data_IF_887247644119
#
_entry.id   IF_887247644119
#
_cell.length_a   1.000
_cell.length_b   1.000
_cell.length_c   1.000
_cell.angle_alpha   90.00
_cell.angle_beta   90.00
_cell.angle_gamma   90.00
#
_symmetry.space_group_name_H-M   'P 1'
#
loop_
_entity.id
_entity.type
_entity.pdbx_description
1 polymer ?
#
# COMPACT_ATOMS: atom_id res chain seq x y z
N UNK A 1 -18.34 4.23 6.33
CA UNK A 1 -17.90 3.96 5.37
C UNK A 1 -16.66 3.47 5.08
N UNK A 2 -16.00 3.36 3.66
CA UNK A 2 -14.81 2.93 3.82
C UNK A 2 -13.83 3.55 3.15
N UNK A 3 -12.51 3.99 3.19
CA UNK A 3 -11.61 4.54 3.18
C UNK A 3 -9.97 4.14 3.29
N UNK A 4 -9.38 4.49 2.40
CA UNK A 4 -8.03 4.17 2.06
C UNK A 4 -7.09 4.94 2.95
N UNK A 5 -6.49 4.74 3.56
CA UNK A 5 -5.29 5.43 5.16
C UNK A 5 -5.17 6.88 4.48
N UNK A 6 -4.37 6.84 3.04
CA UNK A 6 -4.29 8.01 2.67
C UNK A 6 -5.05 9.07 2.23
N UNK A 7 -6.42 9.14 2.50
CA UNK A 7 -7.33 9.81 2.91
C UNK A 7 -7.93 10.13 4.55
N UNK A 8 -7.43 9.66 5.19
CA UNK A 8 -8.03 9.87 6.79
C UNK A 8 -7.26 11.26 7.07
N UNK A 9 -6.80 11.86 6.55
CA UNK A 9 -6.17 13.30 6.36
C UNK A 9 -7.73 14.70 5.89
N UNK A 10 -8.31 13.26 5.59
CA UNK A 10 -9.18 14.42 4.83
C UNK A 10 -10.56 14.36 5.92
N UNK A 11 -10.70 13.46 7.05
CA UNK A 11 -11.91 13.78 8.34
C UNK A 11 -10.85 13.28 9.36
N UNK A 12 -11.76 14.48 10.38
CA UNK A 12 -11.71 14.60 11.78
C UNK A 12 -11.87 13.41 12.19
N UNK A 13 -11.23 13.03 13.65
CA UNK A 13 -11.73 12.43 14.59
C UNK A 13 -13.10 12.01 15.16
N UNK A 14 -13.07 13.82 15.34
CA UNK A 14 -14.60 14.44 15.85
C UNK A 14 -15.49 14.24 15.34
N UNK A 15 -15.65 13.87 13.79
CA UNK A 15 -16.73 13.85 12.76
C UNK A 15 -16.86 11.88 12.44
N UNK A 16 -16.18 11.22 13.63
CA UNK A 16 -16.53 10.10 13.80
C UNK A 16 -17.05 9.66 15.17
N UNK A 17 -17.38 8.06 14.98
CA UNK A 17 -17.89 7.65 16.20
C UNK A 17 -17.33 6.44 16.54
N UNK A 18 -17.10 5.63 17.78
CA UNK A 18 -16.62 4.45 18.06
C UNK A 18 -17.38 3.63 17.03
N UNK A 19 -16.71 2.59 16.78
CA UNK A 19 -16.64 1.33 15.72
C UNK A 19 -17.01 -0.20 17.01
N UNK A 20 -18.21 -0.38 17.57
CA UNK A 20 -18.49 -1.71 17.92
C UNK A 20 -18.26 -2.79 16.78
N UNK A 21 -17.38 -3.46 17.08
CA UNK A 21 -16.49 -4.38 16.25
C UNK A 21 -16.10 -5.68 16.87
N UNK A 22 -16.30 -5.82 17.81
CA UNK A 22 -16.04 -7.09 18.87
C UNK A 22 -15.32 -8.38 18.23
N UNK A 23 -16.12 -8.68 17.98
CA UNK A 23 -16.35 -10.18 16.93
C UNK A 23 -15.34 -10.13 15.69
N UNK A 24 -15.12 -9.01 14.90
CA UNK A 24 -14.19 -8.78 13.85
C UNK A 24 -13.15 -8.46 14.32
N UNK A 25 -12.81 -7.75 15.64
CA UNK A 25 -11.57 -7.56 16.42
C UNK A 25 -10.96 -8.72 16.79
N UNK A 26 -11.36 -9.62 17.10
CA UNK A 26 -10.88 -10.74 17.80
C UNK A 26 -10.59 -11.83 16.41
N UNK A 27 -10.54 -10.95 15.47
CA UNK A 27 -10.63 -12.12 14.49
C UNK A 27 -8.69 -11.30 13.53
N UNK A 28 -8.50 -10.00 14.20
CA UNK A 28 -7.44 -9.63 13.67
C UNK A 28 -6.32 -10.06 14.05
N UNK A 29 -4.96 -11.01 12.71
CA UNK A 29 -3.60 -10.99 12.97
C UNK A 29 -2.69 -9.67 13.18
N UNK A 30 -1.84 -10.48 13.74
CA UNK A 30 -0.48 -9.33 14.05
C UNK A 30 -0.56 -8.45 13.50
N UNK A 31 -0.35 -7.77 12.21
CA UNK A 31 -0.13 -7.13 11.18
C UNK A 31 -1.11 -5.72 12.16
N UNK A 32 -2.58 -6.14 11.57
CA UNK A 32 -3.46 -5.14 11.85
C UNK A 32 -3.37 -4.80 13.20
N UNK A 33 -3.57 -5.70 14.68
CA UNK A 33 -3.33 -5.26 15.84
C UNK A 33 -2.45 -3.80 15.57
N UNK A 34 -0.99 -4.33 15.18
CA UNK A 34 0.27 -3.26 15.37
C UNK A 34 -0.18 -1.83 14.52
N UNK A 35 -1.41 -2.29 13.49
CA UNK A 35 -1.91 -0.96 12.84
C UNK A 35 -2.70 -0.39 14.06
N UNK A 36 -3.53 -0.65 15.03
CA UNK A 36 -5.11 -0.74 15.68
C UNK A 36 -3.96 0.33 17.08
N UNK A 37 -2.86 -0.39 17.55
CA UNK A 37 -2.14 0.03 18.16
C UNK A 37 -1.08 1.05 18.22
N UNK A 38 -0.32 1.28 16.63
CA UNK A 38 -0.11 2.41 16.30
C UNK A 38 -0.56 3.85 15.69
N UNK A 39 -1.70 3.74 16.11
CA UNK A 39 -2.68 4.75 15.71
C UNK A 39 -2.68 5.67 17.01
N UNK A 40 -2.43 6.49 16.39
CA UNK A 40 -2.62 7.79 17.17
C UNK A 40 -3.88 8.19 18.41
N UNK A 41 -3.72 8.59 19.57
CA UNK A 41 -4.91 8.29 20.61
C UNK A 41 -5.86 8.71 19.94
N UNK A 42 -6.07 9.74 19.37
CA UNK A 42 -7.57 10.45 18.85
C UNK A 42 -8.26 9.56 17.97
N UNK A 43 -7.42 8.65 16.85
CA UNK A 43 -7.95 7.69 16.26
C UNK A 43 -8.35 6.50 16.91
N UNK A 44 -8.23 6.11 18.03
CA UNK A 44 -8.38 4.93 18.88
C UNK A 44 -9.72 4.36 18.54
N UNK A 45 -9.98 3.70 18.45
CA UNK A 45 -11.43 2.70 18.61
C UNK A 45 -12.42 3.44 16.94
N UNK A 46 -11.81 4.57 16.62
CA UNK A 46 -12.79 5.00 15.39
C UNK A 46 -12.23 4.21 13.97
N UNK A 47 -11.25 3.40 14.16
CA UNK A 47 -10.74 2.86 12.85
C UNK A 47 -11.15 1.10 13.22
N UNK A 48 -11.80 0.83 11.95
CA UNK A 48 -11.45 -1.05 11.34
C UNK A 48 -10.91 -1.38 10.27
N UNK A 49 -9.21 -2.42 10.74
CA UNK A 49 -9.24 -2.02 9.45
C UNK A 49 -9.24 -3.94 8.83
N UNK A 50 -9.86 -3.29 7.14
CA UNK A 50 -10.60 -4.68 6.77
C UNK A 50 -9.94 -5.53 5.66
N UNK A 51 -8.56 -4.68 5.24
CA UNK A 51 -7.49 -5.34 3.95
C UNK A 51 -6.99 -4.02 3.61
N UNK A 52 -5.59 -5.14 2.96
CA UNK A 52 -4.47 -4.06 3.04
C UNK A 52 -3.71 -4.41 1.40
N UNK A 53 -2.87 -3.34 1.40
CA UNK A 53 -2.10 -3.92 0.10
C UNK A 53 -0.95 -3.29 0.11
N UNK A 54 0.05 -4.03 -0.11
CA UNK A 54 1.86 -3.56 -0.27
C UNK A 54 1.64 -2.28 -1.19
N UNK A 55 2.59 -1.28 -1.41
CA UNK A 55 2.92 -0.46 -3.01
C UNK A 55 4.04 -1.67 -3.39
N UNK A 56 4.28 -1.63 -4.91
CA UNK A 56 4.97 -2.37 -5.26
C UNK A 56 5.98 -1.75 -6.37
N UNK A 57 6.98 -2.11 -6.84
CA UNK A 57 7.39 -1.60 -7.66
C UNK A 57 6.81 -2.46 -9.56
N UNK A 58 6.19 -2.16 -10.18
CA UNK A 58 5.70 -2.62 -11.60
C UNK A 58 6.91 -2.14 -12.34
N UNK A 59 7.10 -3.61 -13.37
CA UNK A 59 8.23 -3.13 -14.35
C UNK A 59 8.03 -4.01 -15.40
N UNK A 60 7.80 -2.94 -16.48
CA UNK A 60 7.78 -3.24 -17.94
C UNK A 60 9.24 -4.12 -18.45
N UNK A 61 8.98 -5.42 -18.87
CA UNK A 61 10.27 -6.13 -19.30
C UNK A 61 10.35 -5.44 -20.84
N UNK A 62 11.38 -4.67 -21.36
CA UNK A 62 11.90 -4.09 -22.85
C UNK A 62 13.03 -5.04 -23.23
N UNK A 63 13.61 -6.33 -22.74
CA UNK A 63 14.52 -7.33 -22.75
C UNK A 63 16.06 -6.51 -23.22
N UNK A 64 16.28 -5.21 -22.17
CA UNK A 64 17.17 -4.73 -23.06
C UNK A 64 18.29 -4.62 -21.67
N UNK A 65 17.19 -3.78 -20.38
CA UNK A 65 17.92 -3.58 -19.41
C UNK A 65 17.05 -4.03 -17.91
N UNK A 66 17.08 -4.18 -17.16
CA UNK A 66 16.41 -4.68 -16.13
C UNK A 66 16.66 -3.59 -15.09
N UNK A 67 16.04 -2.63 -14.11
CA UNK A 67 16.32 -2.14 -12.95
C UNK A 67 17.09 -2.75 -11.46
N UNK A 68 17.54 -2.93 -11.09
CA UNK A 68 18.79 -3.41 -10.24
C UNK A 68 17.89 -3.73 -9.00
N UNK A 69 16.90 -4.97 -9.06
CA UNK A 69 15.70 -5.42 -7.78
C UNK A 69 16.81 -5.55 -6.61
N UNK A 70 17.75 -5.83 -6.62
CA UNK A 70 18.42 -5.98 -5.46
C UNK A 70 18.92 -5.12 -4.64
N UNK A 71 19.25 -3.92 -5.46
CA UNK A 71 18.95 -2.68 -4.70
C UNK A 71 17.55 -2.06 -3.73
N UNK A 72 16.69 -2.99 -4.17
CA UNK A 72 15.26 -2.50 -3.68
C UNK A 72 14.76 -1.21 -3.77
N UNK A 73 14.18 -0.02 -2.99
CA UNK A 73 13.15 1.39 -3.30
C UNK A 73 15.00 1.82 -4.02
N UNK A 74 15.93 2.33 -4.21
CA UNK A 74 17.16 2.34 -4.01
C UNK A 74 17.08 2.40 -6.18
N UNK A 75 16.51 1.23 -6.79
CA UNK A 75 16.45 0.67 -7.92
C UNK A 75 15.57 1.61 -8.44
N UNK A 76 14.53 2.71 -7.30
CA UNK A 76 13.89 3.89 -8.55
C UNK A 76 14.76 4.94 -9.04
N UNK A 77 15.96 5.10 -8.41
CA UNK A 77 16.81 6.41 -8.74
C UNK A 77 18.04 5.84 -9.54
N UNK A 78 18.03 5.02 -10.42
CA UNK A 78 18.58 4.75 -11.54
C UNK A 78 18.40 5.61 -12.77
N UNK A 79 20.04 6.47 -12.98
CA UNK A 79 19.78 7.30 -14.19
C UNK A 79 19.07 7.01 -15.49
N UNK A 80 19.21 5.58 -15.50
CA UNK A 80 18.45 5.23 -16.89
C UNK A 80 17.03 5.28 -16.93
N UNK A 81 15.68 5.48 -15.50
CA UNK A 81 14.82 5.40 -15.50
C UNK A 81 13.97 6.99 -15.46
N UNK A 82 15.27 7.94 -15.59
CA UNK A 82 14.44 8.92 -16.21
C UNK A 82 13.77 9.66 -16.92
N UNK A 83 12.57 10.51 -16.70
CA UNK A 83 12.09 10.51 -17.28
C UNK A 83 10.40 8.93 -17.71
N UNK A 84 10.84 7.99 -17.21
CA UNK A 84 10.29 6.41 -17.01
C UNK A 84 10.07 6.19 -16.03
N UNK A 85 9.77 7.12 -14.99
CA UNK A 85 9.08 6.54 -13.75
C UNK A 85 7.87 7.08 -13.54
N UNK A 86 6.86 5.87 -13.07
CA UNK A 86 5.44 6.40 -12.66
C UNK A 86 5.70 6.51 -11.60
N UNK A 87 5.56 7.93 -10.52
CA UNK A 87 5.52 7.58 -9.05
C UNK A 87 3.65 7.95 -8.39
N UNK A 88 3.85 7.31 -7.38
CA UNK A 88 2.07 8.06 -6.82
C UNK A 88 2.14 9.28 -6.88
N UNK A 89 0.99 9.91 -6.49
CA UNK A 89 0.71 11.07 -6.48
C UNK A 89 0.69 12.29 -4.59
N UNK A 90 0.89 11.08 -4.23
CA UNK A 90 1.34 11.41 -2.77
C UNK A 90 2.42 11.66 -2.60
N UNK A 91 2.57 12.72 -2.09
CA UNK A 91 3.83 13.51 -1.63
C UNK A 91 3.90 12.80 -0.21
N UNK A 92 3.52 12.28 0.29
CA UNK A 92 3.30 11.36 2.02
C UNK A 92 3.97 10.08 1.69
N UNK A 93 3.84 9.97 0.97
CA UNK A 93 4.18 8.10 0.50
C UNK A 93 5.30 8.37 0.19
N UNK A 94 5.96 9.30 -1.00
CA UNK A 94 7.36 9.53 -1.84
C UNK A 94 8.30 9.92 -0.40
N UNK A 95 7.67 10.57 0.59
CA UNK A 95 8.94 10.83 1.81
C UNK A 95 8.78 9.64 1.97
N UNK A 96 7.83 9.05 2.68
CA UNK A 96 8.38 7.52 3.34
C UNK A 96 8.95 6.89 2.45
N UNK A 97 8.85 6.41 1.21
CA UNK A 97 10.17 5.67 0.51
C UNK A 97 10.70 6.30 0.64
N UNK A 98 11.34 7.60 0.18
CA UNK A 98 13.10 8.08 0.32
C UNK A 98 13.79 7.87 1.79
N UNK A 99 12.60 8.61 2.47
CA UNK A 99 13.57 7.94 4.02
C UNK A 99 14.14 6.29 4.63
N UNK A 100 13.52 5.45 3.12
CA UNK A 100 13.95 4.58 3.49
C UNK A 100 15.36 4.00 2.61
N UNK A 101 15.28 4.79 1.87
CA UNK A 101 16.89 4.59 0.38
C UNK A 101 17.82 5.25 0.88
N UNK A 102 19.05 5.16 0.70
CA UNK A 102 20.52 5.10 1.04
C UNK A 102 20.75 6.34 0.67
N UNK A 103 19.91 7.26 -0.13
CA UNK A 103 20.65 8.30 -0.48
C UNK A 103 20.13 9.25 0.08
N UNK A 104 20.36 10.41 0.74
CA UNK A 104 19.97 11.80 1.63
C UNK A 104 19.13 12.20 0.24
N UNK A 105 19.18 12.42 -0.89
CA UNK A 105 18.81 13.12 -1.68
C UNK A 105 18.03 12.53 -2.53
N UNK A 106 17.59 11.26 -1.59
CA UNK A 106 16.67 10.24 -2.64
C UNK A 106 15.79 11.23 -3.45
N UNK A 107 14.36 11.96 -2.41
CA UNK A 107 12.92 12.47 -3.10
C UNK A 107 13.37 13.48 -3.88
N UNK A 108 15.01 14.40 -3.71
CA UNK A 108 14.53 15.02 -5.04
C UNK A 108 14.71 14.59 -5.97
N UNK A 109 15.87 13.23 -6.15
CA UNK A 109 16.36 12.69 -7.60
C UNK A 109 15.06 11.81 -8.18
N UNK A 110 14.36 11.20 -7.16
CA UNK A 110 13.19 10.44 -7.18
C UNK A 110 11.49 11.65 -8.53
N UNK A 111 11.60 12.94 -7.68
CA UNK A 111 10.58 13.83 -8.61
C UNK A 111 11.33 14.65 -9.59
N UNK A 112 12.77 14.71 -9.14
CA UNK A 112 13.50 15.21 -10.60
C UNK A 112 12.89 13.82 -12.05
N UNK A 113 13.40 12.47 -11.74
CA UNK A 113 13.26 11.61 -12.09
C UNK A 113 12.03 10.96 -12.77
N UNK A 114 10.97 11.46 -12.37
CA UNK A 114 9.24 11.00 -12.38
C UNK A 114 8.68 11.58 -13.90
N UNK A 115 8.57 10.81 -14.80
CA UNK A 115 7.66 11.30 -15.96
C UNK A 115 6.09 12.05 -15.50
N UNK A 116 5.31 11.55 -14.38
CA UNK A 116 4.04 11.84 -14.35
C UNK A 116 4.07 10.96 -12.80
N UNK A 117 2.94 11.71 -11.97
CA UNK A 117 2.61 11.61 -10.50
C UNK A 117 1.11 11.06 -10.66
N UNK A 118 0.99 9.73 -11.03
CA UNK A 118 -0.23 9.34 -11.11
C UNK A 118 -0.21 7.74 -10.88
N UNK A 119 -1.14 7.29 -9.87
CA UNK A 119 -1.36 5.95 -9.16
C UNK A 119 -2.80 5.26 -9.95
N UNK A 120 -3.09 6.64 -10.28
CA UNK A 120 -5.17 6.14 -10.79
C UNK A 120 -4.83 5.03 -12.38
N UNK A 121 -4.05 6.42 -13.04
CA UNK A 121 -3.49 5.32 -14.55
C UNK A 121 -2.30 5.12 -14.55
N UNK A 122 -1.69 5.17 -13.83
CA UNK A 122 -0.17 4.64 -14.41
C UNK A 122 0.18 3.18 -14.32
N UNK A 123 -0.32 1.91 -14.34
CA UNK A 123 -0.56 0.85 -15.52
C UNK A 123 -1.11 0.99 -16.97
N UNK A 124 -2.17 2.30 -17.24
CA UNK A 124 -2.21 2.62 -18.49
C UNK A 124 -0.86 3.32 -19.56
N UNK A 125 0.08 3.72 -18.70
CA UNK A 125 1.03 4.16 -18.99
C UNK A 125 2.24 3.47 -19.15
N UNK A 126 2.11 2.59 -18.64
CA UNK A 126 2.99 1.13 -18.58
C UNK A 126 3.00 0.01 -19.66
N UNK A 127 1.84 0.06 -19.90
CA UNK A 127 1.27 -0.88 -21.13
C UNK A 127 1.24 0.06 -22.62
N UNK A 128 1.04 1.26 -22.58
CA UNK A 128 1.67 1.62 -23.82
C UNK A 128 3.04 1.93 -24.18
N UNK A 129 3.86 1.80 -23.33
CA UNK A 129 5.25 1.59 -23.25
C UNK A 129 5.99 3.30 -22.51
N UNK A 130 5.29 4.31 -22.22
CA UNK A 130 5.95 5.60 -22.35
C UNK A 130 6.57 5.58 -20.88
N UNK A 131 6.19 4.44 -19.80
CA UNK A 131 6.71 4.31 -19.06
C UNK A 131 7.59 3.31 -18.93
N UNK A 132 8.65 2.58 -17.91
CA UNK A 132 8.99 1.67 -17.82
C UNK A 132 9.33 0.55 -16.38
N UNK A 133 8.88 1.92 -15.13
CA UNK A 133 8.08 1.89 -14.13
C UNK A 133 7.29 2.32 -13.37
N UNK A 134 6.58 2.02 -12.41
CA UNK A 134 5.55 2.28 -11.58
C UNK A 134 5.43 1.88 -10.39
N UNK A 135 5.35 2.92 -9.62
CA UNK A 135 4.84 2.56 -7.88
C UNK A 135 3.58 2.52 -7.99
N UNK A 136 3.18 1.26 -7.60
CA UNK A 136 1.41 1.31 -7.35
C UNK A 136 0.98 0.01 -6.74
N UNK A 137 0.03 0.11 -5.45
CA UNK A 137 -0.30 -0.56 -5.01
C UNK A 137 -1.07 -2.26 -5.67
N UNK A 138 -0.25 -3.26 -5.05
CA UNK A 138 -0.44 -4.76 -5.95
C UNK A 138 -1.99 -4.81 -5.93
N UNK A 139 -3.25 -4.44 -5.56
CA UNK A 139 -4.12 -4.68 -5.61
C UNK A 139 -4.56 -4.01 -7.00
N UNK A 140 -4.36 -2.69 -7.32
CA UNK A 140 -4.46 -2.04 -9.12
C UNK A 140 -3.81 -2.90 -9.67
N UNK A 141 -2.62 -3.44 -9.92
CA UNK A 141 -2.30 -4.33 -11.08
C UNK A 141 -1.96 -5.95 -11.03
N UNK A 142 -2.87 -6.04 -9.89
CA UNK A 142 -2.56 -7.41 -10.08
C UNK A 142 -3.63 -8.31 -10.85
N UNK A 143 -4.57 -7.80 -11.37
CA UNK A 143 -5.18 -8.16 -13.09
C UNK A 143 -4.10 -8.48 -14.09
N UNK A 144 -3.95 -7.13 -14.22
CA UNK A 144 -2.67 -7.18 -14.98
C UNK A 144 -1.62 -8.09 -15.10
N UNK A 145 -0.53 -7.99 -13.82
CA UNK A 145 0.12 -8.94 -13.64
C UNK A 145 -0.14 -10.47 -14.18
N UNK A 146 -1.89 -10.69 -13.90
CA UNK A 146 -1.90 -12.29 -14.25
C UNK A 146 -1.61 -12.88 -15.54
N UNK A 147 -2.09 -11.51 -16.23
CA UNK A 147 -2.65 -11.79 -17.72
C UNK A 147 -1.35 -11.39 -18.61
N UNK A 148 -0.84 -10.53 -18.49
CA UNK A 148 0.53 -9.53 -19.78
C UNK A 148 1.55 -10.28 -18.60
N UNK A 149 2.29 -10.76 -19.39
CA UNK A 149 3.82 -11.59 -19.07
C UNK A 149 4.97 -10.69 -19.20
N UNK A 150 4.75 -9.47 -20.03
CA UNK A 150 6.23 -8.67 -20.03
C UNK A 150 5.90 -7.79 -18.71
N UNK A 151 5.00 -7.81 -18.14
CA UNK A 151 4.90 -7.32 -16.42
C UNK A 151 5.55 -7.96 -15.88
N UNK A 152 6.32 -7.22 -14.43
CA UNK A 152 6.76 -7.88 -13.09
C UNK A 152 5.84 -7.13 -12.39
N UNK A 153 6.17 -7.43 -10.98
CA UNK A 153 6.06 -7.00 -9.74
C UNK A 153 7.20 -7.64 -9.10
N UNK A 154 7.79 -6.10 -7.99
CA UNK A 154 8.41 -6.35 -7.12
C UNK A 154 8.37 -5.97 -5.58
N UNK A 155 8.49 -6.66 -4.38
CA UNK A 155 8.21 -6.22 -3.37
C UNK A 155 9.54 -6.18 -2.54
N UNK A 156 10.46 -4.98 -2.34
CA UNK A 156 11.42 -4.97 -1.76
C UNK A 156 11.48 -5.66 -0.45
N UNK A 157 12.50 -6.41 -0.27
CA UNK A 157 12.82 -6.91 1.16
C UNK A 157 13.08 -6.29 2.15
N UNK A 158 13.22 -4.50 2.10
CA UNK A 158 12.79 -3.52 3.25
C UNK A 158 11.57 -3.29 3.59
N UNK A 159 10.56 -4.24 2.98
CA UNK A 159 9.21 -4.10 3.14
C UNK A 159 8.38 -2.99 1.88
N UNK A 160 7.61 -2.61 2.48
CA UNK A 160 6.68 -1.92 1.83
C UNK A 160 5.78 -0.64 2.46
N UNK A 161 5.43 0.74 2.28
CA UNK A 161 4.36 0.81 2.51
C UNK A 161 3.08 -0.04 2.22
N UNK A 162 2.52 0.37 3.35
CA UNK A 162 1.36 -0.92 3.30
C UNK A 162 -0.35 0.18 2.71
N UNK A 163 -1.03 0.01 1.50
CA UNK A 163 -1.93 1.08 1.32
C UNK A 163 -3.52 -0.06 2.73
N UNK A 164 -3.85 0.93 3.43
CA UNK A 164 -4.96 -0.03 4.16
C UNK A 164 -6.18 0.59 3.61
N UNK A 165 -7.03 -0.37 3.82
CA UNK A 165 -8.65 -0.36 3.89
C UNK A 165 -9.29 -0.50 5.39
N UNK A 166 -9.85 0.65 5.31
CA UNK A 166 -10.30 1.30 6.78
C UNK A 166 -11.83 1.10 6.29
N UNK A 167 -12.91 0.85 7.55
CA UNK A 167 -14.11 1.16 7.67
C UNK A 167 -14.21 2.34 9.11
N UNK A 168 -14.61 2.93 8.03
CA UNK A 168 -15.31 3.99 9.61
C UNK A 168 -16.76 4.48 9.87
N UNK A 169 -17.33 4.77 11.00
CA UNK A 169 -18.11 5.15 11.43
C UNK A 169 -18.49 6.93 11.18
N UNK A 170 -19.10 7.57 10.68
CA UNK A 170 -19.60 9.17 10.49
C UNK A 170 -20.29 9.19 12.04
N UNK A 171 -20.33 10.27 12.49
CA UNK A 171 -20.93 10.58 13.71
C UNK A 171 -22.64 10.67 13.57
N UNK A 172 -23.10 10.67 12.22
CA UNK A 172 -23.87 11.40 11.69
C UNK A 172 -24.95 10.27 11.47
N UNK A 173 -24.53 8.95 11.26
CA UNK A 173 -24.44 7.98 11.10
C UNK A 173 -25.64 6.95 11.59
N UNK A 174 -26.47 6.61 12.01
CA UNK A 174 -27.69 5.48 13.14
C UNK A 174 -26.33 4.17 12.42
N UNK A 175 -26.46 3.63 11.65
CA UNK A 175 -26.31 2.41 11.27
C UNK A 175 -24.95 2.12 11.77
N UNK A 176 -25.13 0.36 12.59
CA UNK A 176 -24.04 -0.47 12.73
C UNK A 176 -23.29 -0.32 11.19
N UNK A 177 -21.35 -0.76 11.67
CA UNK A 177 -20.56 -1.42 10.46
C UNK A 177 -21.18 -2.72 10.14
N UNK A 178 -21.06 -3.02 8.54
CA UNK A 178 -21.89 -4.16 8.16
C UNK A 178 -20.74 -5.65 8.32
N UNK A 179 -20.66 -5.80 9.59
CA UNK A 179 -19.46 -6.76 10.49
C UNK A 179 -19.81 -8.10 9.55
N UNK A 180 -21.11 -8.76 9.79
CA UNK A 180 -21.29 -9.83 9.15
C UNK A 180 -20.89 -10.37 7.83
N UNK A 181 -20.97 -9.13 6.71
CA UNK A 181 -20.61 -9.01 5.53
C UNK A 181 -18.91 -8.59 5.31
N UNK A 182 -18.54 -8.82 6.35
CA UNK A 182 -16.65 -8.72 6.62
C UNK A 182 -16.12 -10.59 6.81
N UNK A 183 -17.36 -10.70 7.80
CA UNK A 183 -16.63 -11.93 8.04
C UNK A 183 -16.96 -12.94 7.31
N UNK A 184 -18.14 -12.77 6.41
CA UNK A 184 -18.33 -13.72 5.21
C UNK A 184 -16.92 -13.37 3.99
N UNK A 185 -16.78 -12.33 3.61
CA UNK A 185 -15.67 -12.09 2.66
C UNK A 185 -14.50 -12.03 3.50
N UNK A 186 -14.37 -12.70 5.00
CA UNK A 186 -12.64 -13.18 5.24
C UNK A 186 -13.02 -14.78 5.46
N UNK A 187 -13.89 -15.67 4.84
CA UNK A 187 -13.73 -16.81 4.84
C UNK A 187 -13.64 -17.28 3.55
N UNK A 188 -13.30 -18.94 3.40
CA UNK A 188 -13.68 -19.29 2.03
C UNK A 188 -14.79 -19.61 1.09
N UNK A 189 -15.56 -19.62 0.23
CA UNK A 189 -14.06 -18.87 -0.80
C UNK A 189 -13.91 -17.21 -1.07
N UNK A 190 -14.52 -16.43 -0.28
CA UNK A 190 -14.01 -15.11 -0.78
C UNK A 190 -12.60 -14.91 -0.44
N UNK A 191 -12.23 -15.41 0.83
CA UNK A 191 -10.97 -14.92 1.09
C UNK A 191 -9.81 -15.27 -0.16
N UNK A 192 -9.81 -16.76 -0.75
CA UNK A 192 -8.75 -17.04 -1.60
C UNK A 192 -9.14 -15.74 -2.86
N UNK A 193 -10.59 -15.72 -3.48
CA UNK A 193 -10.68 -14.55 -4.24
C UNK A 193 -9.93 -13.16 -4.18
N UNK A 194 -10.55 -12.93 -2.56
CA UNK A 194 -9.68 -11.29 -2.46
C UNK A 194 -7.99 -11.37 -2.44
N UNK A 195 -7.19 -12.36 -2.21
CA UNK A 195 -5.84 -12.92 -2.29
C UNK A 195 -5.23 -12.56 -3.31
N UNK A 196 -6.20 -13.54 -4.40
CA UNK A 196 -6.05 -13.40 -6.08
C UNK A 196 -5.93 -11.78 -6.74
N UNK A 197 -6.95 -10.91 -5.97
CA UNK A 197 -6.76 -10.04 -6.31
C UNK A 197 -6.06 -8.79 -6.12
N UNK A 198 -4.90 -9.67 -4.87
CA UNK A 198 -3.88 -8.27 -4.28
C UNK A 198 -4.40 -7.44 -2.89
N UNK A 199 -5.90 -7.98 -2.63
CA UNK A 199 -6.86 -7.60 -1.21
C UNK A 199 -6.36 -8.36 -0.02
N UNK A 200 -5.15 -8.10 0.84
CA UNK A 200 -4.79 -9.06 2.07
C UNK A 200 -5.85 -8.26 3.29
N UNK A 201 -6.45 -9.35 3.56
CA UNK A 201 -7.58 -9.19 5.08
C UNK A 201 -6.03 -9.45 6.14
N UNK A 202 -6.47 -8.41 7.35
CA UNK A 202 -5.35 -8.72 8.39
C UNK A 202 -5.64 -9.32 9.34
N UNK A 203 -6.06 -10.86 8.91
CA UNK A 203 -6.18 -12.29 9.66
C UNK A 203 -4.66 -12.59 9.73
N UNK A 204 -4.27 -13.60 10.98
CA UNK A 204 -3.56 -14.40 10.79
C UNK A 204 -2.68 -15.17 10.06
N UNK A 205 -1.56 -14.98 9.76
CA UNK A 205 -0.69 -15.78 8.58
C UNK A 205 -1.06 -17.08 8.24
N UNK A 206 -1.18 -18.16 9.15
CA UNK A 206 -1.71 -19.26 8.60
C UNK A 206 -3.07 -19.48 8.03
N UNK A 207 -4.22 -18.90 8.53
CA UNK A 207 -5.16 -18.25 7.46
C UNK A 207 -4.97 -18.29 6.24
N UNK A 208 -4.11 -16.69 6.11
CA UNK A 208 -3.84 -16.65 4.55
C UNK A 208 -3.35 -17.66 3.66
N UNK A 209 -2.01 -18.17 4.67
CA UNK A 209 -1.44 -19.21 3.54
C UNK A 209 -2.24 -20.51 3.17
N UNK A 210 -3.72 -20.23 4.41
CA UNK A 210 -4.47 -21.98 3.85
C UNK A 210 -5.17 -21.61 2.63
N UNK A 211 -5.62 -20.06 2.41
CA UNK A 211 -6.10 -19.50 1.23
C UNK A 211 -5.58 -19.04 -0.09
N UNK A 212 -4.29 -19.45 -0.18
CA UNK A 212 -3.20 -18.87 -1.10
C UNK A 212 -3.60 -19.70 -2.54
N UNK A 213 -4.20 -21.15 -2.48
CA UNK A 213 -4.73 -21.31 -3.43
C UNK A 213 -5.32 -21.04 -5.21
N UNK A 214 -5.94 -20.14 -5.09
CA UNK A 214 -6.13 -19.55 -6.04
C UNK A 214 -4.90 -18.09 -6.59
N UNK A 215 -4.52 -17.89 -5.75
CA UNK A 215 -3.02 -16.72 -5.85
C UNK A 215 -1.77 -17.87 -7.18
N UNK A 216 -1.39 -17.20 -8.38
CA UNK A 216 -0.84 -18.00 -9.11
C UNK A 216 0.72 -17.83 -8.73
N UNK A 217 1.33 -18.83 -8.44
CA UNK A 217 2.63 -19.46 -7.42
C UNK A 217 3.89 -17.83 -8.13
N UNK A 218 4.07 -17.23 -9.02
CA UNK A 218 4.91 -16.30 -9.08
C UNK A 218 4.47 -15.26 -8.49
N UNK A 219 3.37 -14.95 -7.72
CA UNK A 219 2.48 -13.09 -7.65
C UNK A 219 2.49 -14.10 -6.06
N UNK A 220 2.27 -15.27 -5.55
CA UNK A 220 2.43 -15.09 -3.81
C UNK A 220 3.62 -14.86 -3.18
N UNK A 221 4.90 -14.42 -3.86
CA UNK A 221 5.60 -13.39 -2.88
C UNK A 221 5.04 -12.08 -2.69
N UNK A 222 4.32 -11.63 -3.67
CA UNK A 222 3.76 -10.09 -2.91
C UNK A 222 2.76 -10.00 -2.30
N UNK A 223 1.88 -11.11 -2.40
CA UNK A 223 1.11 -11.26 -1.47
C UNK A 223 1.04 -11.59 -0.24
N UNK A 224 1.84 -12.45 -0.14
CA UNK A 224 2.59 -13.50 1.22
C UNK A 224 3.69 -13.35 1.18
N UNK A 225 4.41 -12.51 1.45
CA UNK A 225 5.77 -12.37 1.57
C UNK A 225 5.99 -12.95 2.59
N UNK A 226 7.27 -13.20 2.54
CA UNK A 226 8.38 -13.60 4.14
C UNK A 226 8.01 -13.10 5.38
N UNK A 227 7.55 -13.05 6.23
CA UNK A 227 7.52 -12.79 7.65
C UNK A 227 8.54 -11.51 7.94
N UNK A 228 9.25 -11.50 7.88
CA UNK A 228 10.58 -10.45 7.89
C UNK A 228 10.04 -9.43 7.36
N UNK A 229 9.66 -9.61 5.62
CA UNK A 229 9.28 -8.48 4.70
C UNK A 229 8.11 -7.51 5.35
N UNK A 230 6.94 -8.42 5.86
CA UNK A 230 5.79 -7.75 6.72
C UNK A 230 6.06 -7.19 8.14
N UNK A 231 7.48 -7.49 8.70
CA UNK A 231 7.66 -6.60 9.89
C UNK A 231 8.46 -5.51 9.58
N UNK A 232 9.08 -5.48 8.66
CA UNK A 232 9.56 -4.14 7.92
C UNK A 232 8.66 -3.11 6.95
N UNK A 233 7.51 -3.79 6.87
CA UNK A 233 6.58 -2.91 6.10
C UNK A 233 5.98 -2.25 7.52
N UNK A 234 5.72 -0.59 6.52
CA UNK A 234 5.59 0.32 7.16
C UNK A 234 3.84 0.86 7.24
N UNK A 235 3.06 2.03 7.84
CA UNK A 235 2.20 2.24 7.83
C UNK A 235 1.94 3.78 7.57
N UNK A 236 0.96 5.10 6.80
CA UNK A 236 1.09 6.10 6.99
C UNK A 236 -0.40 6.29 7.68
N UNK A 237 -0.03 6.12 9.30
CA UNK A 237 -0.98 6.14 10.16
C UNK A 237 -0.99 8.16 10.08
N UNK A 238 -1.93 8.51 10.20
CA UNK A 238 -2.83 9.99 9.86
C UNK A 238 -2.05 10.92 10.81
N UNK A 239 -1.20 12.04 10.13
CA UNK A 239 0.11 12.60 10.95
C UNK A 239 -0.60 13.79 11.81
N UNK A 240 0.11 13.90 13.01
CA UNK A 240 -0.24 15.42 13.90
C UNK A 240 0.14 16.43 13.46
N UNK A 241 0.16 17.90 13.58
CA UNK A 241 0.38 19.05 12.97
C UNK A 241 1.69 19.16 12.92
N UNK A 242 2.39 18.83 13.92
CA UNK A 242 3.82 18.75 14.06
C UNK A 242 5.02 18.19 12.66
N UNK A 243 4.09 16.88 12.51
CA UNK A 243 4.23 15.69 11.49
C UNK A 243 4.13 16.50 10.28
N UNK A 244 2.78 17.09 9.78
CA UNK A 244 2.24 17.84 8.56
C UNK A 244 3.18 19.10 8.24
N UNK A 245 4.05 19.52 9.42
CA UNK A 245 4.48 21.08 9.07
C UNK A 245 6.10 20.02 8.50
N UNK A 246 6.65 19.45 9.62
CA UNK A 246 8.15 18.69 8.54
C UNK A 246 7.51 18.04 7.40
N UNK A 247 6.70 17.24 7.26
CA UNK A 247 6.47 16.63 5.50
C UNK A 247 6.40 17.82 4.43
N UNK A 248 5.77 18.92 5.02
CA UNK A 248 5.21 19.71 4.09
C UNK A 248 7.22 20.82 3.61
N UNK A 249 7.85 20.71 4.72
CA UNK A 249 9.44 21.46 4.39
C UNK A 249 10.12 20.14 3.85
N UNK A 250 10.13 19.21 4.17
CA UNK A 250 11.01 18.39 3.34
C UNK A 250 10.21 18.20 1.92
N UNK A 251 9.07 18.50 1.68
CA UNK A 251 8.41 18.47 0.09
C UNK A 251 9.08 19.80 -0.57
N UNK A 252 8.53 20.72 -0.12
CA UNK A 252 9.34 21.92 -0.34
C UNK A 252 10.84 22.07 -0.58
N UNK A 253 11.21 21.91 0.08
CA UNK A 253 13.06 21.95 0.08
C UNK A 253 13.60 20.53 -1.00
N UNK A 254 12.68 19.65 -1.40
CA UNK A 254 13.13 18.95 -2.53
C UNK A 254 12.54 18.82 -3.89
N UNK A 255 11.67 20.17 -4.45
CA UNK A 255 11.42 21.08 -5.53
C UNK A 255 12.96 20.97 -6.11
N UNK A 256 12.45 20.01 -7.42
CA UNK A 256 13.58 19.17 -9.13
C UNK A 256 14.62 20.98 -9.06
#
# INVERSE_FOLDING_TARGET
MALNDGWLSVISPERLQAIAAEALQSRIGPLGQRFLNEAPLAWKNLLLPVAFSPWVMVIRRDGKTSPALEAGWDALLDPELKGKLLLPSSPRLLISLAERMGDGHALRRLRASALSFDDRFGMNWLLQGDARVAVLPLQRCMATLQRDPRLTAVLPEQGAPLHWTLLVRPSQTAEPIPQEWVLKVWKQPLLSRLLAQGWIPPLPRGELVGAQARIPLRLRPLVLPQQSVWEQSWMLLPPDAAEQQRLQQLWEASAP
#
